data_IF_081815748568
#
_entry.id   IF_081815748568
#
_cell.length_a   1.000
_cell.length_b   1.000
_cell.length_c   1.000
_cell.angle_alpha   90.00
_cell.angle_beta   90.00
_cell.angle_gamma   90.00
#
_symmetry.space_group_name_H-M   'P 1'
#
loop_
_entity.id
_entity.type
_entity.pdbx_description
1 polymer ?
#
# COMPACT_ATOMS: atom_id res chain seq x y z
N UNK A 1 24.66 -17.64 24.67
CA UNK A 1 23.59 -17.43 25.90
C UNK A 1 22.39 -17.32 25.09
N UNK A 2 21.45 -18.09 25.67
CA UNK A 2 20.22 -18.69 25.42
C UNK A 2 19.55 -17.23 25.66
N UNK A 3 19.21 -17.07 24.61
CA UNK A 3 18.11 -15.81 23.96
C UNK A 3 16.64 -16.19 24.45
N UNK A 4 15.92 -15.84 25.28
CA UNK A 4 14.75 -15.71 25.78
C UNK A 4 13.76 -15.30 25.01
N UNK A 5 12.85 -15.41 23.82
CA UNK A 5 11.91 -15.30 23.17
C UNK A 5 11.00 -15.15 24.00
N UNK A 6 10.96 -13.51 24.61
CA UNK A 6 9.34 -13.07 25.46
C UNK A 6 8.66 -12.89 24.27
N UNK A 7 7.88 -13.88 24.07
CA UNK A 7 6.60 -13.67 22.60
C UNK A 7 5.90 -13.14 23.44
N UNK A 8 5.69 -12.07 23.03
CA UNK A 8 4.59 -11.11 23.24
C UNK A 8 3.50 -12.08 22.46
N UNK A 9 2.68 -12.20 23.34
CA UNK A 9 1.43 -12.65 22.83
C UNK A 9 0.49 -12.15 21.86
N UNK A 10 0.89 -11.62 20.77
CA UNK A 10 0.32 -11.29 19.53
C UNK A 10 0.90 -12.19 18.03
N UNK A 11 1.58 -13.28 18.67
CA UNK A 11 2.02 -14.04 17.73
C UNK A 11 1.09 -14.87 17.18
N UNK A 12 0.62 -14.93 16.31
CA UNK A 12 0.07 -16.25 15.47
C UNK A 12 -1.57 -16.43 15.90
N UNK A 13 -2.50 -15.69 15.55
CA UNK A 13 -3.01 -16.73 14.72
C UNK A 13 -2.83 -17.34 13.60
N UNK A 14 -1.85 -18.01 13.42
CA UNK A 14 -1.71 -19.19 12.27
C UNK A 14 -3.04 -19.73 12.00
N UNK A 15 -3.75 -19.06 11.55
CA UNK A 15 -5.03 -19.53 10.68
C UNK A 15 -4.72 -20.87 9.54
N UNK A 16 -4.57 -22.35 10.17
CA UNK A 16 -4.75 -23.43 9.23
C UNK A 16 -6.41 -22.67 8.52
N UNK A 17 -5.77 -22.29 7.39
CA UNK A 17 -6.77 -22.14 6.14
C UNK A 17 -6.79 -23.43 5.85
N UNK A 18 -8.00 -23.93 5.75
CA UNK A 18 -8.68 -24.99 5.59
C UNK A 18 -8.80 -24.60 3.34
N UNK A 19 -6.82 -25.11 2.73
CA UNK A 19 -6.98 -25.14 1.63
C UNK A 19 -7.87 -25.37 0.52
N UNK A 20 -8.58 -24.45 -0.02
CA UNK A 20 -9.06 -24.68 -1.08
C UNK A 20 -8.23 -24.81 -2.30
N UNK A 21 -8.81 -25.53 -3.56
CA UNK A 21 -7.83 -26.04 -4.25
C UNK A 21 -7.78 -25.13 -5.41
N UNK A 22 -7.93 -24.08 -5.08
CA UNK A 22 -8.34 -22.77 -6.13
C UNK A 22 -6.83 -22.00 -5.68
N UNK A 23 -6.31 -21.12 -6.37
CA UNK A 23 -5.69 -19.87 -6.10
C UNK A 23 -6.77 -19.18 -5.20
N UNK A 24 -7.87 -18.57 -5.53
CA UNK A 24 -8.50 -17.77 -5.18
C UNK A 24 -10.30 -18.16 -5.07
N UNK A 25 -10.99 -17.57 -4.31
CA UNK A 25 -12.21 -17.82 -3.79
C UNK A 25 -13.14 -16.91 -4.95
N UNK A 26 -12.84 -15.94 -4.85
CA UNK A 26 -13.64 -14.61 -5.36
C UNK A 26 -12.79 -14.07 -6.34
N UNK A 27 -13.44 -13.54 -7.45
CA UNK A 27 -13.02 -12.46 -8.28
C UNK A 27 -14.17 -11.17 -8.67
N UNK A 28 -13.62 -10.14 -7.88
CA UNK A 28 -14.80 -9.08 -7.74
C UNK A 28 -14.01 -7.63 -7.84
N UNK A 29 -14.70 -6.59 -9.00
CA UNK A 29 -14.15 -5.66 -9.32
C UNK A 29 -12.26 -5.75 -9.59
N UNK A 30 -12.02 -6.83 -10.69
CA UNK A 30 -10.39 -6.67 -10.99
C UNK A 30 -9.80 -7.75 -10.10
N UNK A 31 -9.83 -8.21 -9.13
CA UNK A 31 -9.47 -8.28 -7.61
C UNK A 31 -9.82 -9.74 -7.14
N UNK A 32 -8.74 -10.75 -7.00
CA UNK A 32 -8.83 -11.89 -6.77
C UNK A 32 -8.93 -11.92 -4.80
N UNK A 33 -9.76 -12.44 -4.25
CA UNK A 33 -9.72 -12.95 -2.84
C UNK A 33 -9.86 -14.07 -2.39
N UNK A 34 -9.16 -14.61 -1.34
CA UNK A 34 -9.64 -15.89 -0.72
C UNK A 34 -10.03 -15.09 0.65
N UNK A 35 -11.52 -15.89 1.49
CA UNK A 35 -11.80 -15.99 2.23
C UNK A 35 -11.49 -16.43 3.73
N UNK A 36 -11.37 -15.69 4.42
CA UNK A 36 -10.74 -16.27 5.40
C UNK A 36 -11.52 -15.98 7.21
N UNK A 37 -11.74 -17.29 8.32
CA UNK A 37 -11.98 -16.98 9.39
C UNK A 37 -11.39 -16.96 10.73
N UNK A 38 -11.08 -16.31 11.46
CA UNK A 38 -10.33 -16.09 12.49
C UNK A 38 -10.18 -17.16 13.64
N UNK A 39 -9.59 -17.98 14.12
CA UNK A 39 -10.13 -19.02 14.68
C UNK A 39 -9.57 -18.17 16.19
N UNK A 40 -9.94 -18.19 16.95
CA UNK A 40 -10.52 -17.79 18.55
C UNK A 40 -10.01 -18.60 19.49
N UNK A 41 -8.76 -18.94 20.22
CA UNK A 41 -8.80 -19.13 21.51
C UNK A 41 -9.77 -19.95 22.22
N UNK A 42 -9.67 -21.47 22.12
CA UNK A 42 -11.12 -22.36 22.67
C UNK A 42 -11.74 -22.47 21.32
N UNK A 43 -11.82 -22.63 20.33
CA UNK A 43 -12.29 -23.59 19.22
C UNK A 43 -13.66 -22.02 18.93
N UNK A 44 -13.94 -20.85 18.83
CA UNK A 44 -14.99 -20.28 18.52
C UNK A 44 -14.74 -19.89 16.97
N UNK A 45 -15.33 -19.34 16.27
CA UNK A 45 -15.20 -18.57 14.63
C UNK A 45 -15.35 -17.14 15.41
N UNK A 46 -13.91 -15.91 14.85
CA UNK A 46 -14.32 -14.58 14.63
C UNK A 46 -14.57 -14.07 13.57
N UNK A 47 -14.13 -13.07 13.48
CA UNK A 47 -13.99 -12.20 11.98
C UNK A 47 -13.73 -12.93 10.95
N UNK A 48 -14.51 -12.76 9.94
CA UNK A 48 -14.48 -13.52 8.82
C UNK A 48 -13.91 -11.97 7.42
N UNK A 49 -12.96 -12.14 6.99
CA UNK A 49 -12.78 -10.97 6.19
C UNK A 49 -11.92 -12.05 4.83
N UNK A 50 -11.37 -10.93 3.94
CA UNK A 50 -10.68 -11.34 2.89
C UNK A 50 -9.30 -11.14 2.63
N UNK A 51 -8.22 -11.78 2.10
CA UNK A 51 -7.28 -11.63 1.83
C UNK A 51 -7.11 -11.37 0.26
N UNK A 52 -6.41 -10.38 -0.24
CA UNK A 52 -6.13 -10.23 -1.90
C UNK A 52 -5.11 -11.26 -2.26
N UNK A 53 -5.09 -12.09 -3.32
CA UNK A 53 -4.08 -13.05 -3.76
C UNK A 53 -4.50 -12.71 -5.89
N UNK A 54 -3.20 -13.48 -5.76
CA UNK A 54 -3.38 -13.51 -7.19
C UNK A 54 -4.02 -14.51 -8.02
N UNK A 55 -4.09 -15.39 -9.40
CA UNK A 55 -4.96 -15.87 -9.74
C UNK A 55 -3.95 -17.47 -10.24
N UNK A 56 -2.96 -17.48 -9.72
CA UNK A 56 -1.75 -18.35 -10.17
C UNK A 56 -1.10 -18.17 -11.80
N UNK A 57 -1.73 -16.73 -12.39
CA UNK A 57 -0.90 -16.89 -13.97
C UNK A 57 0.13 -15.14 -13.66
N UNK A 58 1.21 -15.20 -14.10
CA UNK A 58 2.02 -14.16 -14.25
C UNK A 58 1.50 -12.51 -14.71
N UNK A 59 1.47 -11.70 -14.00
CA UNK A 59 0.85 -10.25 -14.37
C UNK A 59 -0.86 -10.32 -14.05
N UNK A 60 -1.39 -10.89 -13.56
CA UNK A 60 -2.72 -11.10 -12.66
C UNK A 60 -3.29 -9.48 -12.95
N UNK A 61 -2.57 -8.53 -11.95
CA UNK A 61 -2.77 -6.91 -11.97
C UNK A 61 -1.55 -6.45 -12.92
N UNK A 62 -2.46 -5.16 -13.53
CA UNK A 62 -1.68 -4.32 -14.16
C UNK A 62 -1.92 -2.53 -14.09
N UNK A 63 -1.63 -1.85 -14.20
CA UNK A 63 -1.76 -0.34 -14.21
C UNK A 63 -1.69 0.37 -12.64
N UNK A 64 -3.13 0.68 -11.94
CA UNK A 64 -3.33 1.26 -11.19
C UNK A 64 -4.34 0.72 -10.31
N UNK A 65 -4.28 -0.30 -9.07
CA UNK A 65 -4.95 -1.54 -8.11
C UNK A 65 -5.00 -0.50 -7.31
N UNK A 66 -6.49 -0.28 -7.15
CA UNK A 66 -7.19 0.13 -5.50
C UNK A 66 -7.54 -0.85 -4.71
N UNK A 67 -6.97 -2.12 -3.60
CA UNK A 67 -7.54 -2.76 -2.80
C UNK A 67 -8.36 -1.89 -1.86
N UNK A 68 -9.82 -2.19 -1.94
CA UNK A 68 -11.33 -1.54 -1.16
C UNK A 68 -11.00 -1.83 0.50
N UNK A 69 -11.47 -1.33 0.80
CA UNK A 69 -11.54 -1.47 2.74
C UNK A 69 -12.75 -2.15 2.91
N UNK A 70 -13.57 -3.07 2.11
CA UNK A 70 -14.40 -3.58 1.85
C UNK A 70 -15.39 -3.90 1.11
N UNK A 71 -15.43 -5.80 0.44
CA UNK A 71 -16.22 -5.72 -0.55
C UNK A 71 -17.66 -6.82 -0.10
N UNK A 72 -18.68 -6.83 -0.73
CA UNK A 72 -19.74 -7.60 -1.15
C UNK A 72 -19.85 -8.62 -1.39
N UNK A 73 -19.76 -9.85 -0.78
CA UNK A 73 -19.57 -11.39 -0.98
C UNK A 73 -20.68 -12.47 -0.76
N UNK A 74 -21.61 -12.41 -2.08
CA UNK A 74 -22.89 -13.24 -1.77
C UNK A 74 -23.52 -12.16 -0.15
N UNK A 75 -24.10 -11.01 -1.22
CA UNK A 75 -24.65 -10.23 0.43
C UNK A 75 -24.32 -10.21 1.72
N UNK A 76 -22.79 -10.51 1.86
CA UNK A 76 -22.41 -10.33 2.87
C UNK A 76 -21.20 -9.10 2.81
N UNK A 77 -20.90 -7.51 3.62
CA UNK A 77 -20.02 -7.03 3.54
C UNK A 77 -18.30 -7.49 4.32
N UNK A 78 -17.82 -7.53 3.67
CA UNK A 78 -16.15 -8.45 4.22
C UNK A 78 -15.30 -7.37 4.24
N UNK A 79 -14.36 -7.19 5.34
CA UNK A 79 -13.20 -6.26 5.26
C UNK A 79 -12.26 -7.21 4.54
N UNK A 80 -11.51 -6.58 3.71
CA UNK A 80 -9.99 -6.70 3.57
C UNK A 80 -8.88 -5.97 4.50
N UNK A 81 -8.61 -7.68 5.03
CA UNK A 81 -7.67 -7.74 6.02
C UNK A 81 -5.70 -7.63 5.64
N UNK A 82 -5.94 -8.12 5.19
CA UNK A 82 -4.62 -8.93 4.26
C UNK A 82 -4.01 -9.08 2.61
N UNK A 83 -2.80 -8.40 2.76
CA UNK A 83 -2.42 -9.05 1.03
C UNK A 83 -1.07 -10.27 1.52
N UNK A 84 -1.92 -11.04 0.76
CA UNK A 84 -1.32 -12.30 0.73
C UNK A 84 -0.15 -12.48 0.34
N UNK A 85 0.80 -13.87 0.65
CA UNK A 85 1.68 -14.01 -0.15
C UNK A 85 1.56 -14.38 -1.61
N UNK A 86 3.03 -13.21 -2.40
CA UNK A 86 2.99 -13.88 -3.50
C UNK A 86 1.55 -12.77 -4.58
N UNK A 87 0.98 -12.10 -3.54
CA UNK A 87 -0.67 -11.47 -4.58
C UNK A 87 -0.20 -10.69 -5.67
N UNK A 88 0.58 -10.08 -5.58
CA UNK A 88 1.10 -9.09 -6.32
C UNK A 88 2.54 -9.40 -7.62
N UNK A 89 3.11 -10.47 -7.27
CA UNK A 89 4.12 -11.36 -7.39
C UNK A 89 4.04 -11.29 -9.12
N UNK A 90 5.36 -10.38 -9.35
CA UNK A 90 5.43 -10.62 -10.96
C UNK A 90 5.04 -9.79 -11.66
N UNK A 91 3.84 -8.44 -11.06
CA UNK A 91 3.22 -7.87 -11.95
C UNK A 91 4.17 -6.53 -12.46
N UNK A 92 4.46 -7.06 -13.80
CA UNK A 92 5.69 -6.51 -14.69
C UNK A 92 4.72 -4.64 -15.24
N UNK A 93 3.63 -4.70 -15.24
CA UNK A 93 2.77 -3.81 -15.32
C UNK A 93 2.24 -2.89 -14.49
N UNK A 94 2.50 -3.37 -13.69
CA UNK A 94 1.92 -2.65 -12.20
C UNK A 94 2.12 -1.23 -12.13
N UNK A 95 1.61 -0.09 -11.75
CA UNK A 95 2.24 1.38 -11.63
C UNK A 95 2.02 1.67 -10.17
N UNK A 96 1.12 1.38 -9.76
CA UNK A 96 0.54 1.70 -8.19
C UNK A 96 -0.50 1.05 -7.22
N UNK A 97 -0.38 0.73 -6.36
CA UNK A 97 -1.41 0.30 -5.32
C UNK A 97 -1.67 1.18 -4.22
N UNK A 98 -3.04 0.87 -4.07
CA UNK A 98 -3.55 1.98 -3.11
C UNK A 98 -4.35 1.10 -1.95
N UNK A 99 -3.42 0.96 -1.19
CA UNK A 99 -3.85 0.31 0.25
C UNK A 99 -4.98 0.93 1.36
N UNK A 100 -5.91 0.54 1.57
CA UNK A 100 -6.53 0.92 2.69
C UNK A 100 -6.05 0.91 4.21
N UNK A 101 -6.64 1.29 5.11
CA UNK A 101 -6.83 1.49 6.61
C UNK A 101 -7.60 0.02 7.40
N UNK A 102 -7.56 -0.70 6.26
CA UNK A 102 -7.71 -1.88 7.21
C UNK A 102 -7.00 -3.09 7.06
N UNK A 103 -5.97 -2.81 6.09
CA UNK A 103 -5.14 -3.65 5.61
C UNK A 103 -4.11 -3.89 6.95
N UNK A 104 -3.70 -5.10 7.22
CA UNK A 104 -2.74 -5.50 8.80
C UNK A 104 -2.08 -6.32 8.47
N UNK A 105 -1.32 -6.67 7.38
CA UNK A 105 -0.69 -7.30 6.82
C UNK A 105 -0.41 -7.96 5.72
N UNK A 106 1.00 -7.31 5.23
CA UNK A 106 1.38 -7.43 4.05
C UNK A 106 2.47 -8.84 3.94
N UNK A 107 2.33 -9.94 2.79
CA UNK A 107 2.38 -11.19 3.01
C UNK A 107 4.06 -11.16 2.38
N UNK A 108 4.59 -12.23 2.20
CA UNK A 108 5.90 -12.37 1.52
C UNK A 108 5.21 -12.10 0.33
N UNK A 109 6.94 -11.91 -0.27
CA UNK A 109 6.86 -11.66 -1.89
C UNK A 109 5.70 -10.97 -2.33
N UNK A 110 4.89 -10.35 -1.45
CA UNK A 110 3.35 -9.55 -2.23
C UNK A 110 3.46 -8.99 -2.73
N UNK A 111 4.74 -7.68 -3.51
CA UNK A 111 5.22 -6.64 -4.13
C UNK A 111 6.22 -7.26 -5.69
N UNK A 112 6.61 -8.57 -5.17
CA UNK A 112 8.12 -8.68 -5.76
C UNK A 112 8.36 -8.62 -6.73
N UNK A 113 9.35 -8.57 -7.60
CA UNK A 113 8.96 -8.22 -9.38
C UNK A 113 7.88 -7.84 -9.57
N UNK A 114 7.53 -6.43 -9.16
CA UNK A 114 7.23 -5.46 -9.47
C UNK A 114 7.76 -4.14 -10.08
N UNK A 115 8.92 -4.40 -11.26
CA UNK A 115 9.66 -3.34 -12.05
C UNK A 115 8.87 -1.90 -11.73
N UNK A 116 7.69 -1.92 -12.13
CA UNK A 116 7.24 -0.29 -12.74
C UNK A 116 6.52 0.28 -11.46
N UNK A 117 6.56 -0.53 -10.19
CA UNK A 117 5.60 0.15 -8.96
C UNK A 117 7.08 1.19 -8.76
N UNK A 118 6.22 2.15 -8.52
CA UNK A 118 7.11 3.71 -8.29
C UNK A 118 6.82 4.05 -6.96
N UNK A 119 5.79 3.87 -6.38
CA UNK A 119 5.59 4.43 -4.97
C UNK A 119 4.55 3.53 -4.41
N UNK A 120 4.58 3.03 -2.93
CA UNK A 120 3.57 2.18 -2.09
C UNK A 120 3.49 2.94 -0.89
N UNK A 121 2.39 3.53 -0.38
CA UNK A 121 1.68 3.65 0.51
C UNK A 121 1.13 2.85 1.34
N UNK A 122 1.73 2.74 2.77
CA UNK A 122 1.56 1.52 3.86
C UNK A 122 1.11 2.54 4.61
N UNK A 123 -0.39 2.26 4.69
CA UNK A 123 -1.45 2.35 5.85
C UNK A 123 -0.86 2.32 7.62
N UNK A 124 -1.48 2.98 8.40
CA UNK A 124 -0.91 2.83 9.65
C UNK A 124 -1.69 2.13 10.42
N UNK A 125 -2.66 1.57 9.61
CA UNK A 125 -3.17 -0.10 10.35
C UNK A 125 -2.20 -0.80 9.99
N UNK A 126 -1.50 -1.12 9.08
CA UNK A 126 -0.19 -2.14 9.03
C UNK A 126 0.61 -2.75 10.27
N UNK A 127 0.46 -3.64 10.60
CA UNK A 127 1.34 -4.35 11.67
C UNK A 127 2.10 -5.39 11.69
N UNK A 128 2.37 -5.79 10.20
CA UNK A 128 3.34 -6.72 9.99
C UNK A 128 3.60 -6.48 8.54
N UNK A 129 5.13 -6.64 7.88
CA UNK A 129 5.26 -6.65 6.50
C UNK A 129 6.50 -8.09 6.62
N UNK A 130 5.81 -8.86 5.86
CA UNK A 130 6.83 -9.71 5.50
C UNK A 130 7.83 -10.31 4.57
N UNK A 131 9.06 -11.02 4.26
CA UNK A 131 9.78 -11.70 3.95
C UNK A 131 10.00 -10.75 2.59
N UNK A 132 11.03 -9.95 1.90
CA UNK A 132 11.26 -9.91 0.13
C UNK A 132 10.05 -9.10 -0.28
N UNK A 133 8.73 -8.54 0.27
CA UNK A 133 7.78 -8.16 0.22
C UNK A 133 8.00 -6.82 -0.83
N UNK A 134 9.33 -6.74 -1.59
CA UNK A 134 8.97 -5.19 -2.05
C UNK A 134 10.38 -5.80 -3.08
N UNK A 135 10.97 -6.80 -2.80
CA UNK A 135 12.27 -7.13 -3.89
C UNK A 135 12.03 -7.27 -5.14
N UNK A 136 13.35 -6.64 -6.01
CA UNK A 136 12.94 -6.54 -7.01
C UNK A 136 12.26 -5.51 -7.56
N UNK A 137 11.85 -4.20 -7.01
CA UNK A 137 11.07 -3.04 -7.52
C UNK A 137 11.88 -2.23 -8.19
N UNK A 138 12.25 -2.49 -9.58
CA UNK A 138 13.48 -1.54 -10.00
C UNK A 138 13.31 -0.06 -10.21
N UNK A 139 12.32 0.01 -10.02
CA UNK A 139 11.62 1.75 -10.02
C UNK A 139 11.19 2.32 -9.01
N UNK A 140 10.60 1.70 -8.05
CA UNK A 140 10.38 1.82 -6.14
C UNK A 140 11.44 3.32 -5.72
N UNK A 141 10.80 4.20 -5.64
CA UNK A 141 11.58 5.46 -5.33
C UNK A 141 11.08 5.54 -3.51
N UNK A 142 9.73 5.33 -3.55
CA UNK A 142 9.24 5.70 -2.12
C UNK A 142 8.20 4.48 -1.54
N UNK A 143 8.60 4.52 -0.31
CA UNK A 143 7.67 3.76 0.87
C UNK A 143 7.35 4.27 1.54
N UNK A 144 6.06 5.59 1.78
CA UNK A 144 5.55 5.67 2.79
C UNK A 144 5.01 5.20 4.07
N UNK A 145 5.08 5.30 5.17
CA UNK A 145 4.93 4.38 6.24
C UNK A 145 3.67 4.97 7.15
N UNK A 146 2.18 5.41 7.97
CA UNK A 146 1.78 5.95 8.32
C UNK A 146 1.68 5.73 9.29
N UNK A 147 2.16 4.79 10.04
CA UNK A 147 2.34 4.20 11.63
C UNK A 147 2.60 5.39 12.14
N UNK A 148 2.52 6.15 13.16
CA UNK A 148 3.31 6.48 14.06
C UNK A 148 4.29 5.86 15.42
N UNK A 149 3.96 4.46 14.98
CA UNK A 149 4.81 3.80 15.76
C UNK A 149 5.83 2.56 15.22
N UNK A 150 6.35 1.91 15.54
CA UNK A 150 7.43 0.96 14.95
C UNK A 150 5.97 -0.06 14.98
N UNK A 151 6.43 -1.45 13.61
CA UNK A 151 5.65 -2.29 13.94
C UNK A 151 6.60 -3.33 13.27
N UNK A 152 6.02 -4.92 13.66
CA UNK A 152 7.14 -6.16 13.10
C UNK A 152 7.05 -6.32 11.40
N UNK A 153 8.64 -6.12 11.65
CA UNK A 153 8.87 -6.35 10.29
C UNK A 153 9.86 -7.97 10.26
N UNK A 154 9.56 -8.74 9.23
CA UNK A 154 10.92 -9.68 8.61
C UNK A 154 12.01 -9.10 8.92
N UNK A 155 13.35 -9.75 8.89
CA UNK A 155 14.88 -9.17 8.92
C UNK A 155 14.88 -9.13 7.58
N UNK A 156 14.27 -9.16 6.79
CA UNK A 156 15.03 -9.48 5.42
C UNK A 156 13.24 -8.59 4.50
N UNK A 157 12.51 -8.43 4.88
CA UNK A 157 11.34 -7.43 4.35
C UNK A 157 11.60 -6.41 3.29
N UNK A 158 12.34 -5.93 3.34
CA UNK A 158 13.32 -4.60 2.68
C UNK A 158 14.46 -5.34 2.05
N UNK A 159 14.86 -6.68 1.71
CA UNK A 159 15.42 -7.12 0.81
C UNK A 159 15.57 -6.85 -0.28
N UNK A 160 16.94 -7.19 -1.20
CA UNK A 160 17.10 -6.88 -2.26
C UNK A 160 16.07 -5.76 -3.31
N UNK A 161 15.74 -4.44 -2.77
CA UNK A 161 15.21 -3.43 -2.81
C UNK A 161 16.28 -2.18 -3.80
N UNK A 162 16.03 -1.24 -4.39
CA UNK A 162 17.03 -0.82 -4.92
C UNK A 162 17.70 0.40 -3.84
N UNK A 163 19.21 0.83 -4.04
CA UNK A 163 19.97 1.60 -3.17
C UNK A 163 18.98 3.37 -3.05
N UNK A 164 18.53 2.90 -3.83
CA UNK A 164 17.85 5.02 -3.94
C UNK A 164 16.42 5.02 -3.06
N UNK A 165 16.03 3.91 -2.70
CA UNK A 165 14.70 3.57 -2.29
C UNK A 165 14.26 4.56 -1.26
N UNK A 166 13.13 5.85 -0.74
CA UNK A 166 13.17 6.15 0.37
C UNK A 166 12.04 5.76 1.16
N UNK A 167 12.61 5.16 2.57
CA UNK A 167 11.42 4.58 3.46
C UNK A 167 11.30 5.63 3.95
N UNK A 168 9.69 6.57 4.37
CA UNK A 168 9.76 7.89 4.88
C UNK A 168 8.62 7.22 6.06
N UNK A 169 8.96 8.19 7.15
CA UNK A 169 7.83 7.66 8.20
C UNK A 169 7.72 8.78 8.88
N UNK A 170 6.54 9.09 9.50
CA UNK A 170 5.99 10.20 9.93
C UNK A 170 6.88 10.90 11.00
N UNK A 171 6.46 12.48 10.36
CA UNK A 171 7.25 13.72 11.24
C UNK A 171 7.64 13.23 13.11
N UNK A 172 8.63 13.51 13.25
CA UNK A 172 9.46 13.13 14.32
C UNK A 172 9.28 11.92 14.94
N UNK A 173 9.02 10.62 13.67
CA UNK A 173 9.27 9.31 14.50
C UNK A 173 10.07 8.42 14.15
N UNK A 174 11.16 9.51 13.55
CA UNK A 174 12.55 8.43 13.19
C UNK A 174 13.41 7.75 14.50
N UNK A 175 13.27 8.41 15.44
CA UNK A 175 14.15 8.37 16.81
C UNK A 175 12.96 6.85 17.44
N UNK A 176 11.70 6.88 17.00
CA UNK A 176 11.22 5.49 17.73
C UNK A 176 11.19 4.32 16.82
N UNK A 177 11.26 4.49 16.03
CA UNK A 177 11.81 3.43 15.04
C UNK A 177 13.12 2.57 14.56
N UNK A 178 14.25 3.98 14.68
CA UNK A 178 15.59 2.66 14.90
C UNK A 178 16.05 2.63 16.66
N UNK A 179 15.27 2.92 17.39
CA UNK A 179 15.16 2.22 18.60
C UNK A 179 14.36 0.81 18.57
N UNK A 180 13.18 0.97 17.84
CA UNK A 180 13.23 -0.87 17.23
C UNK A 180 14.16 -1.70 16.54
N UNK A 181 14.26 -2.99 17.12
CA UNK A 181 15.17 -3.98 16.89
C UNK A 181 14.80 -4.55 15.46
N UNK A 182 13.65 -4.15 15.26
CA UNK A 182 13.12 -4.94 13.49
C UNK A 182 14.15 -3.72 12.25
N UNK A 183 13.93 -2.48 13.11
CA UNK A 183 14.13 -1.51 12.10
C UNK A 183 16.01 -1.06 11.72
N UNK A 184 16.40 -1.67 12.56
CA UNK A 184 17.75 -1.56 13.06
C UNK A 184 18.50 -1.42 11.91
N UNK A 185 19.64 -0.14 10.72
CA UNK A 185 20.11 -0.61 9.80
C UNK A 185 19.32 -0.49 8.49
N UNK A 186 17.92 -0.07 8.86
CA UNK A 186 17.60 0.56 8.11
C UNK A 186 17.53 2.11 7.46
N UNK A 187 17.54 2.80 6.84
CA UNK A 187 18.10 4.05 6.38
C UNK A 187 16.52 4.84 6.46
N UNK A 188 16.04 5.74 7.20
CA UNK A 188 14.72 5.78 7.52
C UNK A 188 15.12 7.52 7.14
N UNK A 189 13.62 8.60 6.49
CA UNK A 189 13.30 9.63 6.15
C UNK A 189 12.08 9.96 7.01
N UNK A 190 12.22 11.42 7.36
CA UNK A 190 10.91 12.10 8.21
C UNK A 190 10.06 12.67 6.76
N UNK A 191 8.79 13.03 6.76
CA UNK A 191 8.04 13.64 6.46
C UNK A 191 8.14 15.39 6.96
N UNK A 192 8.35 15.76 7.66
CA UNK A 192 8.57 16.93 8.11
C UNK A 192 9.13 17.98 7.56
N UNK A 193 9.30 18.18 6.17
CA UNK A 193 9.00 19.19 5.03
C UNK A 193 10.68 18.98 4.44
N UNK A 194 11.62 17.90 5.09
CA UNK A 194 12.99 17.46 4.39
C UNK A 194 12.62 16.38 3.85
N UNK A 195 11.94 15.61 3.34
CA UNK A 195 12.09 14.83 1.74
C UNK A 195 12.77 15.72 1.05
N UNK A 196 13.81 16.25 1.37
CA UNK A 196 14.45 16.71 -0.40
C UNK A 196 14.42 17.89 -1.18
N UNK A 197 13.26 18.30 -0.11
CA UNK A 197 13.24 19.85 -1.05
C UNK A 197 13.18 21.03 -0.69
N UNK A 198 14.01 21.64 -0.70
CA UNK A 198 14.38 22.72 -0.54
C UNK A 198 13.44 23.77 0.07
N UNK A 199 13.78 24.97 1.41
CA UNK A 199 12.78 25.63 1.82
C UNK A 199 11.59 25.78 1.56
N UNK A 200 10.21 25.75 2.07
CA UNK A 200 9.63 26.57 1.67
C UNK A 200 8.86 27.63 0.66
N UNK A 201 8.67 26.93 -0.06
CA UNK A 201 8.01 27.88 -1.25
C UNK A 201 6.62 26.98 -0.89
N UNK A 202 5.35 28.20 -0.50
CA UNK A 202 4.22 27.19 -0.54
C UNK A 202 3.88 26.43 -1.70
N UNK A 203 4.33 25.21 -1.90
CA UNK A 203 3.84 24.02 -3.46
C UNK A 203 2.67 24.22 -3.98
N UNK A 204 3.21 25.14 -4.73
CA UNK A 204 1.54 25.48 -5.67
C UNK A 204 1.47 24.45 -6.70
N UNK A 205 0.51 23.34 -6.47
CA UNK A 205 -0.01 22.50 -7.02
C UNK A 205 -0.95 22.79 -8.26
N UNK A 206 -0.58 22.67 -9.45
CA UNK A 206 -1.63 23.08 -10.84
C UNK A 206 -2.10 21.73 -11.31
N UNK A 207 -3.00 21.64 -11.84
CA UNK A 207 -3.98 20.42 -12.45
C UNK A 207 -4.49 20.85 -13.50
N UNK A 208 -3.93 20.21 -14.66
CA UNK A 208 -4.92 20.69 -15.87
C UNK A 208 -4.48 19.08 -17.44
N UNK A 209 -5.53 19.37 -17.87
CA UNK A 209 -6.42 20.29 -18.20
C UNK A 209 -7.65 20.06 -17.19
N UNK A 210 -8.36 20.96 -16.90
CA UNK A 210 -9.73 20.95 -16.21
C UNK A 210 -10.79 21.50 -16.64
N UNK A 211 -12.12 20.97 -17.40
CA UNK A 211 -12.33 19.57 -17.27
C UNK A 211 -10.95 18.55 -17.39
N UNK A 212 -10.69 17.44 -17.26
CA UNK A 212 -9.86 16.30 -17.89
C UNK A 212 -11.02 15.35 -18.19
N UNK A 213 -10.64 14.32 -18.96
CA UNK A 213 -11.10 13.70 -19.63
C UNK A 213 -10.22 11.79 -20.04
N UNK A 214 -9.29 12.41 -20.93
CA UNK A 214 -8.18 11.17 -21.00
C UNK A 214 -7.17 11.12 -19.95
N UNK A 215 -6.43 12.05 -19.64
CA UNK A 215 -5.32 12.58 -18.78
C UNK A 215 -5.67 14.01 -18.10
N UNK A 216 -4.66 13.46 -17.01
CA UNK A 216 -4.28 14.73 -16.10
C UNK A 216 -3.06 15.18 -15.69
N UNK A 217 -2.46 16.17 -16.01
CA UNK A 217 -0.97 16.57 -16.15
C UNK A 217 -1.40 17.22 -14.39
N UNK A 218 -0.38 17.07 -13.56
CA UNK A 218 -0.15 17.77 -12.14
C UNK A 218 1.42 18.16 -12.13
N UNK A 219 1.12 19.44 -11.72
CA UNK A 219 2.34 20.32 -11.92
C UNK A 219 2.98 20.58 -9.62
N UNK A 220 3.60 19.59 -9.02
CA UNK A 220 3.70 19.76 -8.42
C UNK A 220 5.27 19.00 -7.27
N UNK A 221 5.74 18.80 -6.31
CA UNK A 221 6.40 18.02 -6.10
C UNK A 221 6.13 17.20 -4.61
N UNK A 222 6.41 16.15 -4.56
CA UNK A 222 6.58 15.15 -3.61
C UNK A 222 5.10 14.05 -3.91
N UNK A 223 4.61 13.83 -2.93
CA UNK A 223 3.75 12.87 -2.93
C UNK A 223 2.28 13.71 -3.40
N UNK A 224 1.86 13.16 -3.91
CA UNK A 224 0.43 13.43 -5.08
C UNK A 224 -0.98 12.40 -3.98
N UNK A 225 -1.93 12.55 -3.82
CA UNK A 225 -3.18 11.62 -3.43
C UNK A 225 -4.43 12.14 -4.03
N UNK A 226 -4.59 11.70 -5.01
CA UNK A 226 -6.36 11.88 -5.69
C UNK A 226 -7.33 11.00 -4.70
N UNK A 227 -8.50 11.87 -4.70
CA UNK A 227 -9.62 11.50 -3.36
C UNK A 227 -10.99 11.40 -4.60
N UNK A 228 -11.94 10.62 -4.33
CA UNK A 228 -13.00 11.30 -5.09
C UNK A 228 -13.95 12.20 -3.93
N UNK A 229 -15.20 12.26 -4.33
CA UNK A 229 -15.95 12.55 -3.58
C UNK A 229 -16.66 12.42 -2.50
N UNK A 230 -16.53 11.66 -2.01
CA UNK A 230 -16.57 10.86 -1.27
C UNK A 230 -15.52 10.80 0.12
N UNK A 231 -14.21 11.53 -0.48
CA UNK A 231 -13.19 11.81 0.40
C UNK A 231 -12.14 10.13 0.01
N UNK A 232 -12.80 8.85 -0.56
CA UNK A 232 -11.71 7.68 -0.70
C UNK A 232 -10.49 7.99 -1.78
N UNK A 233 -9.95 7.63 -1.30
CA UNK A 233 -8.64 7.94 -2.20
C UNK A 233 -8.28 6.59 -3.16
N UNK A 234 -8.28 6.98 -4.54
CA UNK A 234 -8.19 6.91 -5.58
C UNK A 234 -7.23 6.80 -6.23
N UNK A 235 -6.08 7.00 -5.81
CA UNK A 235 -5.04 6.87 -6.52
C UNK A 235 -3.61 7.67 -5.81
N UNK A 236 -2.65 7.18 -5.61
CA UNK A 236 -0.86 7.84 -4.88
C UNK A 236 -0.40 8.03 -5.60
N UNK A 237 0.32 8.57 -5.78
CA UNK A 237 1.68 8.81 -7.10
C UNK A 237 2.41 10.03 -6.20
N UNK A 238 3.79 9.72 -6.61
CA UNK A 238 5.16 11.01 -6.78
C UNK A 238 5.05 11.50 -7.64
N UNK A 239 5.31 13.02 -7.69
CA UNK A 239 5.60 13.64 -8.40
C UNK A 239 6.97 14.33 -8.70
N UNK A 240 7.65 14.39 -9.36
CA UNK A 240 8.90 15.55 -9.75
C UNK A 240 8.55 16.58 -10.87
N UNK A 241 8.42 17.68 -10.10
CA UNK A 241 8.17 19.03 -10.74
C UNK A 241 6.43 18.79 -11.56
N UNK A 242 6.69 17.91 -12.47
CA UNK A 242 5.66 17.28 -13.40
C UNK A 242 4.88 16.33 -13.73
N UNK A 243 4.12 15.69 -13.57
CA UNK A 243 3.42 14.47 -14.31
C UNK A 243 2.15 14.21 -14.71
N UNK A 244 1.94 13.47 -15.96
CA UNK A 244 0.68 13.08 -16.77
C UNK A 244 -0.06 11.71 -16.33
N UNK A 245 -0.81 11.42 -16.05
CA UNK A 245 -1.48 10.45 -15.63
C UNK A 245 -2.39 9.81 -16.58
N UNK A 246 -3.12 8.78 -16.89
CA UNK A 246 -4.05 8.49 -17.36
C UNK A 246 -5.15 8.31 -16.45
N UNK A 247 -6.16 8.34 -16.98
CA UNK A 247 -7.62 9.17 -16.15
C UNK A 247 -8.40 7.45 -16.53
N UNK A 248 -7.85 6.80 -17.29
CA UNK A 248 -8.30 5.33 -17.45
C UNK A 248 -9.19 4.63 -16.33
N UNK A 249 -10.50 4.05 -15.93
CA UNK A 249 -11.11 3.24 -15.11
C UNK A 249 -11.76 4.66 -14.03
N UNK A 250 -11.03 5.74 -14.16
CA UNK A 250 -11.77 6.67 -13.11
C UNK A 250 -13.23 7.11 -13.69
N UNK A 251 -14.39 7.06 -12.90
CA UNK A 251 -15.68 7.50 -13.45
C UNK A 251 -15.95 8.79 -12.86
N UNK A 252 -16.76 9.49 -14.55
CA UNK A 252 -17.12 10.80 -14.26
C UNK A 252 -17.20 11.34 -12.98
N UNK A 253 -16.69 12.66 -12.61
CA UNK A 253 -17.02 13.01 -11.31
C UNK A 253 -15.86 14.51 -11.01
N UNK A 254 -16.29 14.96 -9.67
CA UNK A 254 -15.71 15.22 -9.00
C UNK A 254 -14.35 14.40 -8.00
N UNK A 255 -12.96 15.23 -8.32
CA UNK A 255 -11.91 14.48 -7.78
C UNK A 255 -11.40 15.46 -7.58
N UNK A 256 -10.40 15.11 -5.64
CA UNK A 256 -9.55 16.56 -5.22
C UNK A 256 -8.30 15.59 -5.39
N UNK A 257 -7.42 16.66 -6.16
CA UNK A 257 -5.89 16.07 -5.93
C UNK A 257 -4.95 17.06 -5.26
N UNK A 258 -4.55 16.19 -3.78
CA UNK A 258 -4.03 17.16 -2.83
C UNK A 258 -2.52 16.51 -2.84
N UNK A 259 -1.50 17.61 -2.40
CA UNK A 259 -0.58 17.58 -2.42
C UNK A 259 0.18 18.55 -1.25
N UNK A 260 1.06 18.30 -0.55
CA UNK A 260 1.16 18.60 0.88
C UNK A 260 -0.33 19.39 1.60
N UNK A 261 -0.36 20.61 2.10
CA UNK A 261 -1.52 21.01 2.11
C UNK A 261 -2.46 22.20 1.14
N UNK A 262 -1.93 21.93 -0.08
CA UNK A 262 -2.36 22.14 -1.12
C UNK A 262 -3.71 21.22 -1.19
N UNK A 263 -4.68 21.47 -2.23
CA UNK A 263 -6.03 20.82 -2.22
C UNK A 263 -6.40 21.49 -3.86
N UNK A 264 -6.69 20.33 -5.09
CA UNK A 264 -7.42 21.56 -6.15
C UNK A 264 -8.22 20.44 -6.75
N UNK A 265 -9.75 21.21 -6.77
CA UNK A 265 -10.57 20.24 -7.23
C UNK A 265 -10.82 19.94 -9.03
N UNK A 266 -10.87 19.17 -9.62
CA UNK A 266 -10.56 18.55 -10.77
C UNK A 266 -12.20 17.74 -10.96
N UNK A 267 -12.87 18.10 -12.39
CA UNK A 267 -13.82 17.51 -12.97
C UNK A 267 -13.19 16.77 -14.17
N UNK A 268 -13.75 14.86 -13.90
CA UNK A 268 -13.68 14.27 -14.76
C UNK A 268 -14.57 13.96 -15.40
N UNK A 269 -14.48 13.60 -16.86
CA UNK A 269 -15.69 14.16 -17.72
C UNK A 269 -15.70 12.14 -18.49
#
# INVERSE_FOLDING_TARGET
MKRTFILSVLALALTMICQSAFAYDYHVNGIYYRKATQQLPGGGCGETYLIVVNDDEPNTYSGDVVVPETEVINGESLRVRYIGSEAFYGCTNLTSVTLTNNIVNIGFHSFADCPLLEVIDIPSSVQQINSNAFSNCEELDYIFIHSNVPFFLWDDAFADINDHVHIVVPCNCIEAFEASEEWQGIQLYDDCGNVGIGETETATIAVYPNPASQSLTIEADGLVTITDETGRVVRTLFVDNKKTIDLQGLSSGFYFVKAGTEVKKVLVK
#
